data_IF_424875513626
#
_entry.id   IF_424875513626
#
_cell.length_a   1.000
_cell.length_b   1.000
_cell.length_c   1.000
_cell.angle_alpha   90.00
_cell.angle_beta   90.00
_cell.angle_gamma   90.00
#
_symmetry.space_group_name_H-M   'P 1'
#
loop_
_entity.id
_entity.type
_entity.pdbx_description
1 polymer ?
#
# COMPACT_ATOMS: atom_id res chain seq x y z
N UNK A 1 7.35 -85.10 12.65
CA UNK A 1 7.73 -84.93 10.99
C UNK A 1 7.16 -83.37 10.89
N UNK A 2 5.52 -83.03 11.28
CA UNK A 2 4.84 -81.49 11.20
C UNK A 2 5.35 -80.66 11.83
N UNK A 3 6.37 -80.70 12.69
CA UNK A 3 7.07 -79.16 13.41
C UNK A 3 7.83 -78.45 12.71
N UNK A 4 8.64 -79.80 11.55
CA UNK A 4 9.27 -79.10 10.79
C UNK A 4 9.39 -78.14 9.61
N UNK A 5 8.06 -78.90 8.86
CA UNK A 5 7.07 -78.08 8.26
C UNK A 5 6.31 -77.09 8.22
N UNK A 6 5.37 -76.97 9.82
CA UNK A 6 5.02 -75.39 9.97
C UNK A 6 5.87 -75.23 10.50
N UNK A 7 7.45 -74.54 10.79
CA UNK A 7 8.21 -73.56 10.87
C UNK A 7 8.75 -73.28 9.32
N UNK A 8 9.11 -73.95 8.85
CA UNK A 8 9.16 -73.80 6.87
C UNK A 8 8.27 -72.94 6.20
N UNK A 9 6.58 -73.12 6.58
CA UNK A 9 5.50 -72.50 6.15
C UNK A 9 5.50 -70.57 7.25
N UNK A 10 5.91 -70.84 8.37
CA UNK A 10 5.58 -69.85 9.31
C UNK A 10 6.32 -68.73 8.92
N UNK A 11 7.74 -68.98 8.67
CA UNK A 11 8.91 -68.33 8.97
C UNK A 11 8.67 -67.12 7.35
N UNK A 12 8.35 -67.38 5.95
CA UNK A 12 8.10 -66.78 4.83
C UNK A 12 6.63 -66.15 5.08
N UNK A 13 6.30 -66.50 5.35
CA UNK A 13 4.67 -66.06 5.74
C UNK A 13 4.82 -64.78 6.66
N UNK A 14 5.63 -65.12 7.86
CA UNK A 14 6.19 -63.85 8.63
C UNK A 14 6.78 -62.80 8.31
N UNK A 15 7.71 -62.83 7.27
CA UNK A 15 8.71 -61.89 6.61
C UNK A 15 7.83 -61.68 5.40
N UNK A 16 6.75 -62.32 4.66
CA UNK A 16 6.11 -61.61 3.54
C UNK A 16 5.18 -60.53 4.81
N UNK A 17 4.62 -60.58 5.39
CA UNK A 17 3.75 -59.88 6.77
C UNK A 17 4.48 -58.40 6.58
N UNK A 18 5.55 -58.76 7.14
CA UNK A 18 6.73 -57.53 7.53
C UNK A 18 7.10 -56.67 6.52
N UNK A 19 7.55 -57.55 4.96
CA UNK A 19 7.43 -56.49 3.96
C UNK A 19 6.20 -55.77 3.15
N UNK A 20 4.83 -56.09 3.77
CA UNK A 20 3.75 -55.51 3.34
C UNK A 20 3.33 -53.70 4.45
N UNK A 21 4.46 -53.55 5.73
CA UNK A 21 4.10 -53.11 6.66
C UNK A 21 4.84 -51.49 6.20
N UNK A 22 5.73 -51.94 5.40
CA UNK A 22 6.84 -51.13 4.62
C UNK A 22 6.52 -50.19 3.66
N UNK A 23 5.70 -50.56 2.90
CA UNK A 23 4.76 -49.99 1.82
C UNK A 23 3.88 -49.16 2.39
N UNK A 24 3.95 -47.86 3.27
CA UNK A 24 3.55 -46.73 3.66
C UNK A 24 3.80 -45.77 2.51
N UNK A 25 3.57 -45.69 1.04
CA UNK A 25 3.30 -44.76 0.43
C UNK A 25 2.74 -43.89 1.21
N UNK A 26 3.66 -42.32 1.27
CA UNK A 26 2.96 -41.53 2.06
C UNK A 26 2.55 -40.66 0.52
N UNK A 27 1.27 -40.62 0.80
CA UNK A 27 0.38 -39.45 0.04
C UNK A 27 0.91 -38.52 0.09
N UNK A 28 1.64 -38.20 -1.50
CA UNK A 28 1.57 -36.23 -1.12
C UNK A 28 0.43 -35.61 -0.64
N UNK A 29 -0.04 -35.22 0.44
CA UNK A 29 -1.01 -34.31 0.58
C UNK A 29 -1.20 -32.85 0.95
N UNK A 30 0.12 -32.09 0.53
CA UNK A 30 0.48 -30.88 -0.16
C UNK A 30 -0.25 -30.23 -0.94
N UNK A 31 -1.17 -30.77 -1.92
CA UNK A 31 -1.71 -30.33 -2.80
C UNK A 31 -3.34 -29.82 -2.30
N UNK A 32 -3.60 -30.80 -0.95
CA UNK A 32 -4.61 -30.51 -0.26
C UNK A 32 -4.73 -29.07 0.67
N UNK A 33 -3.30 -29.03 1.53
CA UNK A 33 -2.98 -27.81 2.04
C UNK A 33 -2.88 -26.40 1.20
N UNK A 34 -2.68 -26.61 0.01
CA UNK A 34 -1.76 -25.20 -0.61
C UNK A 34 -2.73 -23.96 -0.51
N UNK A 35 -4.24 -24.25 -0.62
CA UNK A 35 -4.96 -22.75 -0.37
C UNK A 35 -4.84 -22.02 1.02
N UNK A 36 -4.73 -23.39 1.74
CA UNK A 36 -4.30 -22.61 3.55
C UNK A 36 -2.77 -22.19 3.86
N UNK A 37 -2.11 -22.85 2.86
CA UNK A 37 -0.39 -21.57 2.95
C UNK A 37 0.10 -21.13 2.01
N UNK A 38 -0.58 -20.53 0.77
CA UNK A 38 -0.52 -19.92 -0.41
C UNK A 38 -0.09 -18.57 0.60
N UNK A 39 -0.97 -17.56 1.12
CA UNK A 39 -0.87 -16.26 1.88
C UNK A 39 0.39 -16.59 2.44
N UNK A 40 0.78 -17.15 3.46
CA UNK A 40 2.38 -17.22 4.28
C UNK A 40 3.38 -18.16 3.35
N UNK A 41 3.02 -18.68 2.50
CA UNK A 41 4.37 -19.25 1.35
C UNK A 41 4.36 -17.64 0.50
N UNK A 42 3.77 -16.77 -0.11
CA UNK A 42 3.20 -15.69 -0.63
C UNK A 42 4.69 -14.68 0.02
N UNK A 43 4.26 -14.33 1.23
CA UNK A 43 4.42 -13.68 2.15
C UNK A 43 6.50 -13.82 2.48
N UNK A 44 6.42 -15.19 2.23
CA UNK A 44 7.75 -15.27 2.71
C UNK A 44 8.92 -15.16 1.46
N UNK A 45 8.33 -15.47 0.27
CA UNK A 45 8.94 -15.94 -0.86
C UNK A 45 9.12 -14.22 -1.34
N UNK A 46 8.20 -13.01 -0.71
CA UNK A 46 8.25 -11.49 -1.19
C UNK A 46 8.81 -11.14 -0.08
N UNK A 47 9.04 -11.76 0.82
CA UNK A 47 9.98 -11.27 1.61
C UNK A 47 11.47 -11.60 2.03
N UNK A 48 11.81 -12.85 1.11
CA UNK A 48 13.27 -13.26 0.61
C UNK A 48 13.87 -12.11 -0.47
N UNK A 49 12.67 -12.00 -1.48
CA UNK A 49 13.08 -10.94 -2.09
C UNK A 49 13.46 -9.44 -1.95
N UNK A 50 12.54 -9.28 -0.90
CA UNK A 50 12.39 -7.14 -0.71
C UNK A 50 12.69 -6.91 0.59
N UNK A 51 12.36 -7.97 1.49
CA UNK A 51 12.72 -7.77 2.85
C UNK A 51 14.10 -7.12 3.22
N UNK A 52 14.19 -5.64 4.13
CA UNK A 52 15.35 -5.30 4.50
C UNK A 52 15.83 -6.27 5.15
N UNK A 53 15.63 -7.32 6.09
CA UNK A 53 16.46 -8.01 6.94
C UNK A 53 16.38 -9.31 6.22
N UNK A 54 16.58 -9.59 5.11
CA UNK A 54 16.05 -10.53 4.52
C UNK A 54 16.59 -11.77 5.02
N UNK A 55 18.27 -11.48 5.39
CA UNK A 55 19.34 -12.22 6.33
C UNK A 55 18.89 -12.73 7.73
N UNK A 56 17.78 -12.00 8.19
CA UNK A 56 17.39 -12.77 9.77
C UNK A 56 16.25 -13.32 9.28
N UNK A 57 15.79 -13.91 8.37
CA UNK A 57 14.38 -15.28 8.09
C UNK A 57 14.73 -16.23 8.29
N UNK A 58 14.12 -17.28 9.05
CA UNK A 58 14.16 -18.12 9.18
C UNK A 58 14.44 -19.43 7.85
N UNK A 59 15.10 -20.62 8.13
CA UNK A 59 14.85 -21.16 6.68
C UNK A 59 13.59 -21.87 6.60
N UNK A 60 13.19 -21.84 5.21
CA UNK A 60 12.20 -22.25 4.66
C UNK A 60 11.33 -23.28 5.38
N UNK A 61 12.24 -24.11 5.69
CA UNK A 61 11.69 -25.90 6.25
C UNK A 61 11.32 -25.42 7.98
N UNK A 62 12.50 -24.52 8.44
CA UNK A 62 11.79 -24.03 9.78
C UNK A 62 10.53 -23.36 10.23
N UNK A 63 9.56 -22.62 9.23
CA UNK A 63 8.85 -22.12 9.37
C UNK A 63 7.11 -22.73 9.37
N UNK A 64 6.14 -22.40 9.97
CA UNK A 64 5.05 -22.84 10.06
C UNK A 64 3.89 -22.01 8.94
N UNK A 65 3.68 -22.76 8.16
CA UNK A 65 2.69 -22.18 6.92
C UNK A 65 0.93 -21.67 7.48
N UNK A 66 1.00 -22.44 7.93
CA UNK A 66 -0.34 -22.91 8.52
C UNK A 66 -1.04 -22.02 9.79
N UNK A 67 0.06 -20.70 10.14
CA UNK A 67 -0.29 -19.77 11.07
C UNK A 67 -1.35 -18.52 10.37
N UNK A 68 -2.15 -17.65 10.89
CA UNK A 68 -2.56 -16.69 11.09
C UNK A 68 -1.40 -15.26 10.32
N UNK A 69 -2.00 -15.21 9.02
CA UNK A 69 -0.83 -14.03 8.05
C UNK A 69 -0.34 -12.91 9.20
N UNK A 70 -0.61 -12.49 10.42
CA UNK A 70 -0.41 -11.59 11.42
C UNK A 70 0.64 -12.49 12.42
N UNK A 71 0.43 -13.48 12.63
CA UNK A 71 1.04 -14.60 13.43
C UNK A 71 2.11 -14.98 12.75
N UNK A 72 1.96 -14.96 11.16
CA UNK A 72 3.17 -15.82 10.47
C UNK A 72 4.42 -14.63 10.55
N UNK A 73 3.99 -13.51 10.36
CA UNK A 73 4.79 -12.49 9.88
C UNK A 73 5.77 -12.64 11.40
N UNK A 74 4.82 -12.39 12.30
CA UNK A 74 5.34 -11.75 13.93
C UNK A 74 6.89 -12.90 14.00
N UNK A 75 6.44 -13.92 13.72
CA UNK A 75 7.70 -15.24 13.73
C UNK A 75 8.94 -15.12 12.91
N UNK A 76 8.65 -14.98 11.38
CA UNK A 76 9.68 -14.42 10.57
C UNK A 76 10.18 -13.37 10.38
N UNK A 77 10.01 -12.81 10.96
CA UNK A 77 10.37 -10.88 11.07
C UNK A 77 11.41 -11.03 12.11
N UNK A 78 12.79 -9.85 11.23
CA UNK A 78 13.70 -9.49 11.79
C UNK A 78 13.36 -8.87 13.28
N UNK A 79 13.67 -8.64 14.35
CA UNK A 79 13.51 -8.35 15.51
C UNK A 79 14.30 -6.90 15.69
N UNK A 80 14.98 -6.54 14.61
CA UNK A 80 15.13 -4.90 14.53
C UNK A 80 13.61 -4.10 13.90
N UNK A 81 12.71 -5.24 13.28
CA UNK A 81 11.61 -4.86 12.32
C UNK A 81 10.71 -4.09 13.49
N UNK A 82 9.98 -3.30 13.72
CA UNK A 82 9.15 -2.67 14.65
C UNK A 82 7.94 -2.07 13.60
N UNK A 83 8.01 -2.23 11.98
CA UNK A 83 7.94 -1.35 11.34
C UNK A 83 6.94 -2.57 10.26
N UNK A 84 6.99 -3.46 10.06
CA UNK A 84 6.36 -4.80 9.58
C UNK A 84 4.75 -4.69 9.95
N UNK A 85 3.61 -4.86 9.70
CA UNK A 85 2.28 -5.68 10.23
C UNK A 85 1.70 -6.33 9.22
N UNK A 86 0.73 -6.82 9.24
CA UNK A 86 -0.48 -7.28 8.58
C UNK A 86 -1.44 -6.67 9.16
N UNK A 87 -2.23 -5.66 8.32
CA UNK A 87 -3.32 -5.40 8.27
C UNK A 87 -4.49 -6.50 7.69
N UNK A 88 -5.10 -6.59 9.44
CA UNK A 88 -6.32 -7.31 8.88
C UNK A 88 -7.77 -6.60 8.22
N UNK A 89 -7.84 -5.44 8.63
CA UNK A 89 -8.75 -4.72 8.50
C UNK A 89 -8.65 -3.76 7.00
N UNK A 90 -9.59 -4.85 6.06
CA UNK A 90 -9.82 -4.50 5.08
C UNK A 90 -11.13 -3.39 5.29
N UNK A 91 -10.96 -2.28 5.39
CA UNK A 91 -11.99 -1.50 4.60
C UNK A 91 -12.28 -1.43 3.29
N UNK A 92 -13.07 -1.32 2.83
CA UNK A 92 -13.62 -1.11 1.22
C UNK A 92 -13.06 0.05 0.94
N UNK A 93 -11.99 0.03 0.18
CA UNK A 93 -11.24 1.66 -0.41
C UNK A 93 -12.64 2.70 -0.48
N UNK A 94 -12.19 3.42 0.06
CA UNK A 94 -12.88 4.64 0.07
C UNK A 94 -12.89 5.31 -1.73
N UNK A 95 -13.70 5.96 -2.03
CA UNK A 95 -13.42 6.50 -3.30
C UNK A 95 -12.57 7.78 -2.95
N UNK A 96 -11.46 7.98 -4.08
CA UNK A 96 -10.65 8.93 -4.11
C UNK A 96 -10.47 9.47 -5.18
N UNK A 97 -9.92 10.67 -5.05
CA UNK A 97 -9.09 11.82 -6.18
C UNK A 97 -8.53 11.21 -6.93
N UNK A 98 -7.48 10.30 -6.14
CA UNK A 98 -6.21 9.90 -5.99
C UNK A 98 -5.06 11.33 -6.72
N UNK A 99 -5.31 11.55 -5.63
CA UNK A 99 -4.01 13.07 -4.98
C UNK A 99 -3.47 12.72 -3.54
N UNK A 100 -2.68 13.25 -3.03
CA UNK A 100 -2.22 13.66 -1.79
C UNK A 100 -1.86 15.20 -2.18
N UNK A 101 -1.95 16.05 -0.76
CA UNK A 101 -1.49 17.40 -0.68
C UNK A 101 -1.17 17.81 0.69
N UNK A 102 -0.19 18.87 0.98
CA UNK A 102 0.23 19.39 1.92
C UNK A 102 -0.70 20.67 1.80
N UNK A 103 -1.48 21.28 2.77
CA UNK A 103 -2.08 22.54 3.16
C UNK A 103 -0.99 23.97 3.28
N UNK A 104 -0.83 24.85 2.39
CA UNK A 104 0.01 25.99 2.62
C UNK A 104 -0.68 27.10 2.96
N UNK A 105 -0.74 27.97 4.20
CA UNK A 105 -1.19 29.20 4.72
C UNK A 105 -1.13 29.94 3.35
N UNK A 106 -2.46 30.74 2.96
CA UNK A 106 -2.36 31.74 2.41
C UNK A 106 -1.96 33.09 2.61
N UNK A 107 -0.80 33.93 2.16
CA UNK A 107 -0.81 35.04 2.96
C UNK A 107 -1.69 36.13 2.88
N UNK A 108 -2.09 35.73 2.23
CA UNK A 108 -3.08 37.10 1.16
C UNK A 108 -4.63 37.18 2.43
N UNK A 109 -5.12 35.69 2.51
CA UNK A 109 -6.42 35.38 3.36
C UNK A 109 -6.20 34.51 4.40
N UNK A 110 -6.13 35.07 5.69
CA UNK A 110 -6.19 34.69 6.91
C UNK A 110 -6.72 33.24 7.41
N UNK A 111 -7.70 33.35 6.53
CA UNK A 111 -8.49 32.00 7.18
C UNK A 111 -7.89 31.13 5.61
N UNK A 112 -7.48 31.29 4.59
CA UNK A 112 -7.34 30.18 3.79
C UNK A 112 -6.44 29.71 3.83
N UNK A 113 -5.98 28.42 2.80
CA UNK A 113 -4.84 27.78 2.38
C UNK A 113 -4.77 27.67 0.86
N UNK A 114 -3.64 27.11 0.51
CA UNK A 114 -3.38 26.56 -0.88
C UNK A 114 -3.03 25.02 -0.75
N UNK A 115 -3.31 24.21 -1.24
CA UNK A 115 -2.73 22.36 -1.15
C UNK A 115 -2.31 22.61 -2.61
N UNK A 116 -0.72 22.14 -1.83
CA UNK A 116 0.43 21.38 -2.75
C UNK A 116 0.15 20.42 -3.04
N UNK A 117 0.45 19.63 -4.10
CA UNK A 117 0.22 18.32 -4.39
C UNK A 117 1.57 17.96 -4.19
N UNK A 118 1.39 16.80 -3.36
CA UNK A 118 2.38 16.14 -3.06
C UNK A 118 2.55 14.45 -3.96
N UNK A 119 1.31 14.13 -4.11
CA UNK A 119 1.44 13.07 -5.12
C UNK A 119 -0.06 12.77 -5.64
N UNK A 120 0.33 12.17 -7.08
CA UNK A 120 -0.77 11.80 -7.85
C UNK A 120 -0.80 10.11 -8.25
N UNK A 121 -1.84 9.50 -8.10
CA UNK A 121 -1.89 8.24 -8.32
C UNK A 121 -2.41 8.10 -9.84
N UNK A 122 -1.35 7.71 -10.87
CA UNK A 122 -1.42 7.09 -11.99
C UNK A 122 -2.96 6.58 -12.15
N UNK A 123 -3.96 6.76 -13.61
CA UNK A 123 -5.09 6.73 -13.73
C UNK A 123 -5.93 6.86 -12.97
N UNK A 124 -5.76 7.87 -11.57
CA UNK A 124 -7.11 8.04 -10.65
C UNK A 124 -7.96 9.69 -11.86
N UNK A 125 -8.49 10.01 -11.41
CA UNK A 125 -9.34 11.11 -12.08
C UNK A 125 -8.29 12.14 -11.88
N UNK A 126 -7.58 12.39 -10.55
CA UNK A 126 -6.78 14.03 -10.34
C UNK A 126 -5.67 13.42 -11.31
N UNK A 127 -5.48 12.40 -11.92
CA UNK A 127 -4.33 12.38 -12.82
C UNK A 127 -4.57 12.87 -14.06
N UNK A 128 -5.94 13.56 -14.49
CA UNK A 128 -6.06 14.07 -15.65
C UNK A 128 -5.80 15.30 -15.85
N UNK A 129 -5.72 16.37 -14.47
CA UNK A 129 -5.60 17.39 -14.44
C UNK A 129 -4.80 17.74 -13.21
N UNK A 130 -3.76 17.45 -12.65
CA UNK A 130 -2.98 17.27 -11.50
C UNK A 130 -1.96 16.96 -11.58
N UNK A 131 -0.74 17.14 -11.30
CA UNK A 131 1.01 16.64 -11.25
C UNK A 131 1.21 17.37 -10.10
N UNK A 132 2.27 16.32 -9.47
CA UNK A 132 2.76 16.68 -8.01
C UNK A 132 3.68 18.15 -8.39
N UNK A 133 3.64 19.04 -7.45
CA UNK A 133 4.03 20.24 -7.71
C UNK A 133 3.18 21.39 -7.56
N UNK A 134 2.00 20.67 -8.58
CA UNK A 134 0.80 21.50 -8.75
C UNK A 134 0.36 22.26 -7.44
N UNK A 135 -0.90 23.41 -7.48
CA UNK A 135 -0.87 24.24 -6.30
C UNK A 135 -2.53 23.97 -6.84
N UNK A 136 -3.42 23.70 -5.87
CA UNK A 136 -4.74 24.40 -5.52
C UNK A 136 -5.29 25.38 -4.97
N UNK A 137 -5.82 26.75 -5.52
CA UNK A 137 -5.90 27.64 -4.53
C UNK A 137 -7.56 27.37 -4.21
N UNK A 138 -8.05 27.27 -5.34
CA UNK A 138 -10.10 27.21 -5.25
C UNK A 138 -10.17 26.08 -5.63
N UNK A 139 -11.76 25.69 -4.85
CA UNK A 139 -12.20 23.78 -5.36
C UNK A 139 -13.77 24.76 -5.45
N UNK A 140 -14.29 24.51 -6.10
CA UNK A 140 -14.99 25.52 -7.20
C UNK A 140 -15.35 26.73 -6.87
N UNK A 141 -16.56 27.54 -6.35
CA UNK A 141 -15.87 29.11 -6.06
C UNK A 141 -15.30 29.26 -4.37
N UNK A 142 -14.80 28.60 -3.53
CA UNK A 142 -14.34 28.71 -2.07
C UNK A 142 -12.96 28.03 -1.99
N UNK A 143 -12.80 29.48 -1.60
CA UNK A 143 -10.79 28.63 -1.10
C UNK A 143 -10.88 27.57 -0.14
N UNK A 144 -9.82 27.00 -0.04
CA UNK A 144 -9.58 25.67 0.95
C UNK A 144 -9.31 26.48 1.96
N UNK A 145 -9.90 26.25 3.00
CA UNK A 145 -9.96 26.58 4.79
C UNK A 145 -9.55 24.90 5.63
N UNK A 146 -8.85 24.95 6.50
CA UNK A 146 -8.89 23.98 7.44
C UNK A 146 -10.06 23.45 7.92
N UNK A 147 -11.45 24.12 7.75
CA UNK A 147 -12.21 23.97 8.03
C UNK A 147 -13.52 22.81 7.57
N UNK A 148 -13.39 22.96 6.48
CA UNK A 148 -13.59 22.80 5.13
C UNK A 148 -12.97 21.67 4.25
N UNK A 149 -11.51 21.24 4.51
CA UNK A 149 -10.70 20.60 3.54
C UNK A 149 -10.86 19.22 3.49
N UNK A 150 -11.94 18.64 4.17
CA UNK A 150 -11.94 17.16 4.15
C UNK A 150 -13.11 17.00 2.52
N UNK A 151 -14.21 18.29 2.73
CA UNK A 151 -15.54 18.46 2.54
C UNK A 151 -15.35 18.73 0.79
N UNK A 152 -13.97 19.40 1.23
CA UNK A 152 -13.73 20.24 -0.48
C UNK A 152 -12.97 19.22 -1.31
N UNK A 153 -11.52 18.63 -0.53
CA UNK A 153 -11.07 17.60 -1.33
C UNK A 153 -10.98 16.48 -1.19
N UNK A 154 -11.69 16.21 -0.19
CA UNK A 154 -11.89 14.37 -0.04
C UNK A 154 -13.38 13.58 -0.31
N UNK A 155 -14.15 14.69 -1.24
CA UNK A 155 -15.81 14.70 -1.48
C UNK A 155 -15.19 13.17 -2.46
N UNK A 156 -16.76 13.16 -3.21
CA UNK A 156 -16.96 12.04 -4.17
C UNK A 156 -17.50 12.62 -5.48
N UNK A 157 -18.14 13.62 -5.55
CA UNK A 157 -18.84 14.42 -6.39
C UNK A 157 -17.65 15.10 -7.73
N UNK A 158 -17.65 15.47 -8.90
CA UNK A 158 -16.73 15.85 -9.33
C UNK A 158 -16.43 17.51 -8.76
N UNK A 159 -15.24 18.08 -9.18
CA UNK A 159 -14.94 19.26 -8.33
C UNK A 159 -14.33 20.55 -9.69
N UNK A 160 -14.69 21.23 -9.52
CA UNK A 160 -13.97 22.37 -10.23
C UNK A 160 -12.80 23.11 -9.52
N UNK A 161 -11.39 22.83 -9.89
CA UNK A 161 -10.59 23.17 -9.21
C UNK A 161 -9.65 24.77 -9.65
N UNK A 162 -8.96 25.24 -9.07
CA UNK A 162 -8.80 26.69 -9.83
C UNK A 162 -7.05 26.31 -9.11
N UNK A 163 -6.17 26.09 -10.50
CA UNK A 163 -4.64 26.23 -10.73
C UNK A 163 -4.37 27.52 -9.59
N UNK A 164 -3.24 26.95 -9.21
CA UNK A 164 -1.93 27.94 -8.77
C UNK A 164 -0.74 27.88 -9.30
N UNK A 165 -0.14 29.04 -9.20
CA UNK A 165 1.59 29.00 -9.95
C UNK A 165 2.28 30.25 -8.46
N UNK A 166 2.99 29.09 -7.91
CA UNK A 166 4.25 29.64 -7.26
C UNK A 166 5.30 30.78 -8.19
N UNK A 167 5.01 31.98 -7.81
CA UNK A 167 5.71 33.03 -8.29
C UNK A 167 6.01 34.37 -7.89
N UNK A 168 7.39 34.60 -8.11
CA UNK A 168 7.40 36.32 -7.57
C UNK A 168 6.41 37.00 -8.03
N UNK A 169 5.92 38.01 -6.68
CA UNK A 169 5.10 39.24 -7.41
C UNK A 169 5.29 40.47 -6.74
N UNK A 170 5.52 41.39 -7.28
CA UNK A 170 5.54 42.85 -6.99
C UNK A 170 5.21 42.86 -5.77
N UNK A 171 6.01 43.58 -4.86
CA UNK A 171 5.50 44.42 -3.61
C UNK A 171 4.30 45.23 -3.96
N UNK A 172 3.59 45.29 -2.74
CA UNK A 172 2.58 45.57 -2.35
C UNK A 172 2.03 47.32 -1.78
N UNK A 173 3.32 47.59 -0.99
CA UNK A 173 4.03 48.96 -1.28
C UNK A 173 4.97 48.95 -1.33
N UNK A 174 5.57 50.43 -2.04
CA UNK A 174 6.73 50.67 -2.45
C UNK A 174 7.75 50.55 -1.52
N UNK A 175 9.18 50.63 -2.03
CA UNK A 175 9.96 50.14 -0.69
C UNK A 175 10.70 51.78 -0.12
N UNK A 176 10.88 51.57 1.04
CA UNK A 176 11.31 52.19 2.18
C UNK A 176 12.78 53.12 1.27
N UNK A 177 12.72 54.44 1.17
CA UNK A 177 14.17 54.74 0.66
C UNK A 177 15.01 53.93 1.62
N UNK A 178 16.13 53.15 0.91
CA UNK A 178 17.20 52.68 1.23
C UNK A 178 17.22 51.43 2.21
N UNK A 179 16.17 50.42 2.26
CA UNK A 179 16.03 49.20 2.25
C UNK A 179 15.87 48.57 1.13
N UNK A 180 16.28 47.37 0.83
CA UNK A 180 16.72 46.26 -0.52
C UNK A 180 15.30 45.69 -0.27
N UNK A 181 15.00 45.90 -1.67
CA UNK A 181 13.71 45.25 -2.34
C UNK A 181 13.45 43.72 -1.52
N UNK A 182 13.10 43.22 -0.78
CA UNK A 182 12.97 41.56 -0.90
C UNK A 182 11.75 41.12 -1.75
N UNK A 183 12.32 40.33 -2.00
CA UNK A 183 12.08 39.13 -3.36
C UNK A 183 10.52 38.35 -2.72
N UNK A 184 9.36 39.01 -3.19
CA UNK A 184 7.87 38.38 -2.32
C UNK A 184 7.36 37.32 -3.51
N UNK A 185 7.43 35.97 -2.70
CA UNK A 185 7.07 35.24 -3.80
C UNK A 185 5.50 34.77 -3.47
N UNK A 186 4.30 34.64 -3.93
CA UNK A 186 2.78 34.18 -3.56
C UNK A 186 2.64 32.71 -4.73
N UNK A 187 2.03 32.33 -4.58
CA UNK A 187 0.75 30.92 -5.25
C UNK A 187 -0.35 32.20 -5.83
N UNK A 188 -0.19 32.29 -7.20
CA UNK A 188 -1.35 33.41 -7.84
C UNK A 188 -2.04 32.24 -8.70
N UNK A 189 -3.45 32.54 -8.71
CA UNK A 189 -3.99 31.76 -9.34
C UNK A 189 -3.58 31.96 -10.98
N UNK A 190 -3.75 30.50 -11.57
CA UNK A 190 -3.39 30.78 -13.03
C UNK A 190 -4.66 30.13 -14.33
N UNK A 191 -4.46 30.43 -14.92
CA UNK A 191 -5.80 30.15 -16.09
C UNK A 191 -7.49 29.73 -15.45
N UNK A 192 -8.17 29.39 -16.71
CA UNK A 192 -10.02 28.94 -16.24
C UNK A 192 -10.20 27.66 -15.05
N UNK A 193 -10.62 27.80 -14.01
CA UNK A 193 -10.82 26.53 -13.46
C UNK A 193 -11.40 25.44 -14.53
N UNK A 194 -10.50 24.18 -14.05
CA UNK A 194 -10.62 23.06 -14.19
C UNK A 194 -11.40 21.82 -13.50
N UNK A 195 -12.26 21.08 -14.53
CA UNK A 195 -13.03 20.21 -14.12
C UNK A 195 -12.39 18.52 -14.19
N UNK A 196 -12.27 18.03 -12.71
CA UNK A 196 -11.95 17.29 -11.97
C UNK A 196 -12.73 16.35 -12.03
N UNK A 197 -13.01 14.99 -12.52
CA UNK A 197 -13.89 14.03 -12.59
C UNK A 197 -14.37 13.39 -11.20
N UNK A 198 -15.44 12.84 -10.96
CA UNK A 198 -16.07 12.34 -9.59
C UNK A 198 -14.80 11.20 -8.76
N UNK A 199 -14.90 11.43 -7.76
CA UNK A 199 -13.70 10.19 -6.83
C UNK A 199 -13.99 8.55 -7.15
N UNK A 200 -13.06 7.69 -7.57
CA UNK A 200 -13.14 6.04 -7.91
C UNK A 200 -12.87 5.40 -7.02
N UNK A 201 -13.29 4.30 -6.84
CA UNK A 201 -12.10 3.03 -5.73
C UNK A 201 -11.18 2.76 -6.73
N UNK A 202 -9.96 2.93 -6.17
CA UNK A 202 -8.77 2.64 -6.90
C UNK A 202 -8.35 1.12 -6.45
N UNK A 203 -9.21 -0.09 -5.57
CA UNK A 203 -8.80 -1.21 -5.93
C UNK A 203 -9.13 -2.06 -7.25
N UNK A 204 -9.89 -1.26 -7.91
CA UNK A 204 -10.54 -2.09 -9.18
C UNK A 204 -9.59 -1.75 -10.18
N UNK A 205 -8.79 -0.65 -10.03
CA UNK A 205 -7.34 -0.85 -10.69
C UNK A 205 -5.90 -0.90 -10.57
N UNK A 206 -5.83 -2.64 -10.19
CA UNK A 206 -4.73 -2.88 -10.00
C UNK A 206 -3.35 -1.96 -9.99
N UNK A 207 -2.56 -1.20 -9.79
CA UNK A 207 -1.55 -0.69 -10.21
C UNK A 207 -0.55 -1.98 -10.44
N UNK A 208 -0.36 -2.11 -11.21
CA UNK A 208 0.97 -2.84 -11.78
C UNK A 208 2.00 -2.37 -11.79
N UNK A 209 3.02 -2.73 -10.87
CA UNK A 209 3.99 -2.36 -10.50
C UNK A 209 4.76 -3.15 -11.36
N UNK A 210 5.37 -2.52 -12.30
CA UNK A 210 6.47 -2.98 -13.31
C UNK A 210 7.93 -2.70 -12.50
#
# INVERSE_FOLDING_TARGET
>A
MMTKLRKIILIPALILVSISGFFSCGVDRWPEYAHQTALDTWMYDIMQQNYLWYQDLPSYDDVNLFLEPASFLSKVKSKKDSYSFVDSVMEAPLPTYGFDYSLVRNPDIDTAYNALITYVIPGSPAAAVLKRGDWIVKVDTSYISKKYEAQLLQGTGPLEITLGKYQKVPPTEPPVEGEEEEDIYRVVPVGDPVEMGAAVSLVDNPIHCK
#
